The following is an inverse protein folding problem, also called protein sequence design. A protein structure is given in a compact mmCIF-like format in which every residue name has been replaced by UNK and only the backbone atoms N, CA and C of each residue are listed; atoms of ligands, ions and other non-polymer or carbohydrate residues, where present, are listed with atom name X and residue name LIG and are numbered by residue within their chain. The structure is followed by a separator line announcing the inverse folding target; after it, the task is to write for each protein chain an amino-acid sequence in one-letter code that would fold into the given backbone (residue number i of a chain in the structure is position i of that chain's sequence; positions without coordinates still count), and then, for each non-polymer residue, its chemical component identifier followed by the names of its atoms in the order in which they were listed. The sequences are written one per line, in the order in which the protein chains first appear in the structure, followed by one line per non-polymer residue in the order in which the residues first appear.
data_IF_640003119279
#
_entry.id   IF_640003119279
#
_cell.length_a   1.000
_cell.length_b   1.000
_cell.length_c   1.000
_cell.angle_alpha   90.00
_cell.angle_beta   90.00
_cell.angle_gamma   90.00
#
_symmetry.space_group_name_H-M   'P 1'
#
loop_
_entity.id
_entity.type
_entity.pdbx_description
1 polymer ?
#
# COMPACT_ATOMS: atom_id res chain seq x y z
N UNK A 1 -13.71 15.93 29.70
CA UNK A 1 -14.40 14.89 29.52
C UNK A 1 -13.28 14.08 29.02
N UNK A 2 -12.52 12.84 29.14
CA UNK A 2 -11.47 12.31 28.71
C UNK A 2 -11.19 12.09 27.52
N UNK A 3 -12.87 11.50 26.80
CA UNK A 3 -12.93 10.98 25.21
C UNK A 3 -13.73 11.77 24.62
N UNK A 4 -13.55 13.08 24.00
CA UNK A 4 -15.12 13.70 23.22
C UNK A 4 -15.29 12.54 22.13
N UNK A 5 -16.08 12.72 21.74
CA UNK A 5 -16.76 12.09 20.45
C UNK A 5 -16.04 13.13 19.04
N UNK A 6 -15.09 12.39 18.42
CA UNK A 6 -14.14 13.29 17.61
C UNK A 6 -13.97 11.68 16.43
N UNK A 7 -13.96 12.35 15.22
CA UNK A 7 -13.32 11.19 13.91
C UNK A 7 -12.07 10.65 14.73
N UNK A 8 -11.91 8.98 13.41
CA UNK A 8 -10.61 8.02 14.12
C UNK A 8 -9.49 8.74 14.16
N UNK A 9 -9.14 9.66 13.38
CA UNK A 9 -7.87 10.72 12.78
C UNK A 9 -7.51 11.40 14.30
N UNK A 10 -8.38 11.91 14.74
CA UNK A 10 -7.92 12.73 15.74
C UNK A 10 -8.36 12.23 17.33
N UNK A 11 -8.38 11.15 17.89
CA UNK A 11 -8.86 10.60 19.05
C UNK A 11 -7.39 10.11 19.54
N UNK A 12 -6.02 9.96 18.78
CA UNK A 12 -4.45 9.78 19.78
C UNK A 12 -4.46 11.54 20.51
N UNK A 13 -5.06 12.66 19.90
CA UNK A 13 -4.48 13.92 19.95
C UNK A 13 -5.51 14.30 21.25
N UNK A 14 -7.24 13.71 20.98
CA UNK A 14 -8.37 14.39 21.60
C UNK A 14 -8.33 13.82 22.81
N UNK A 15 -8.13 12.29 22.62
CA UNK A 15 -8.59 11.79 24.15
C UNK A 15 -7.20 11.72 25.02
N UNK A 16 -7.80 12.29 26.32
CA UNK A 16 -6.69 12.66 27.19
C UNK A 16 -6.65 11.06 28.61
N UNK A 17 -5.67 11.03 28.74
CA UNK A 17 -5.13 9.95 29.82
C UNK A 17 -5.43 10.75 30.81
N UNK A 18 -6.02 10.11 31.78
CA UNK A 18 -6.13 10.46 33.96
C UNK A 18 -4.63 11.19 33.83
N UNK A 19 -4.81 12.59 34.41
CA UNK A 19 -3.90 12.89 35.18
C UNK A 19 -4.69 13.08 36.75
N UNK A 20 -3.60 12.84 38.17
CA UNK A 20 -3.82 12.96 38.96
C UNK A 20 -4.02 14.58 39.22
N UNK A 21 -5.25 15.11 40.11
CA UNK A 21 -5.15 16.46 40.43
C UNK A 21 -3.86 16.48 41.33
N UNK A 22 -3.11 17.58 41.70
CA UNK A 22 -2.39 17.88 42.41
C UNK A 22 -2.64 17.76 43.93
N UNK A 23 -2.27 17.26 44.82
CA UNK A 23 -2.50 17.18 46.10
C UNK A 23 -2.13 18.14 46.79
N UNK A 24 -2.74 18.80 47.55
CA UNK A 24 -2.34 20.40 48.09
C UNK A 24 -2.21 21.77 47.19
N UNK A 25 -3.39 22.65 47.40
CA UNK A 25 -3.31 23.62 47.23
C UNK A 25 -2.17 24.44 46.22
N UNK A 26 -3.21 24.66 45.29
CA UNK A 26 -3.58 26.06 44.36
C UNK A 26 -5.18 26.06 43.47
N UNK A 27 -5.68 26.75 43.88
CA UNK A 27 -6.75 27.16 42.45
C UNK A 27 -5.71 27.78 41.53
N UNK A 28 -5.52 26.91 40.42
CA UNK A 28 -5.14 27.44 39.21
C UNK A 28 -6.30 27.10 38.01
N UNK A 29 -6.97 28.37 38.04
CA UNK A 29 -8.12 28.17 36.44
C UNK A 29 -7.05 28.11 35.42
N UNK A 30 -7.05 26.75 34.63
CA UNK A 30 -6.66 26.59 33.33
C UNK A 30 -4.55 26.79 33.22
N UNK A 31 -4.14 25.80 33.60
CA UNK A 31 -2.54 25.92 33.25
C UNK A 31 -2.97 26.01 31.63
N UNK A 32 -2.42 27.36 31.29
CA UNK A 32 -2.41 27.50 29.78
C UNK A 32 -1.29 26.04 29.30
N UNK A 33 -1.68 25.65 28.19
CA UNK A 33 -1.57 24.34 27.29
C UNK A 33 -0.30 24.83 27.23
N UNK A 34 0.82 24.75 27.89
CA UNK A 34 2.06 24.79 27.32
C UNK A 34 2.49 25.14 26.02
N UNK A 35 3.00 26.36 25.80
CA UNK A 35 3.39 26.03 24.37
C UNK A 35 4.68 25.35 23.20
N UNK A 36 5.50 25.10 24.01
CA UNK A 36 6.19 23.99 23.67
C UNK A 36 6.13 22.79 23.86
N UNK A 37 5.11 22.24 24.90
CA UNK A 37 4.30 20.64 24.89
C UNK A 37 3.67 20.24 24.05
N UNK A 38 2.72 21.50 23.50
CA UNK A 38 1.79 21.78 22.07
C UNK A 38 2.75 21.79 20.76
N UNK A 39 3.47 21.98 20.77
CA UNK A 39 4.55 22.17 19.88
C UNK A 39 5.14 20.76 19.62
N UNK A 40 5.66 20.11 20.53
CA UNK A 40 6.09 18.80 21.02
C UNK A 40 5.11 17.71 20.47
N UNK A 41 4.09 17.84 21.10
CA UNK A 41 2.94 16.89 20.44
C UNK A 41 2.44 16.69 19.02
N UNK A 42 2.10 18.69 18.13
CA UNK A 42 2.04 18.28 16.68
C UNK A 42 3.38 17.56 16.31
N UNK A 43 4.68 17.62 16.53
CA UNK A 43 5.80 17.53 16.07
C UNK A 43 5.57 15.39 16.32
N UNK A 44 4.86 15.25 16.84
CA UNK A 44 5.30 13.56 17.26
C UNK A 44 3.94 12.97 16.27
N UNK A 45 2.79 13.88 16.33
CA UNK A 45 1.88 13.82 15.37
C UNK A 45 1.68 13.80 13.92
N UNK A 46 2.92 14.43 13.50
CA UNK A 46 3.48 14.39 11.99
C UNK A 46 3.95 13.01 11.60
N UNK A 47 4.73 12.22 12.80
CA UNK A 47 5.40 11.02 12.53
C UNK A 47 4.11 10.32 11.73
N UNK A 48 3.06 10.39 11.79
CA UNK A 48 2.13 9.08 11.31
C UNK A 48 1.31 10.02 10.37
N UNK A 49 1.18 9.35 9.19
CA UNK A 49 0.39 9.83 7.94
C UNK A 49 -1.76 9.57 8.49
N UNK A 50 -2.18 10.53 7.88
CA UNK A 50 -3.60 10.55 8.66
C UNK A 50 -4.43 8.85 8.74
N UNK A 51 -3.56 8.26 7.60
CA UNK A 51 -4.23 7.10 7.57
C UNK A 51 -3.92 5.81 8.36
N UNK A 52 -2.77 6.08 9.41
CA UNK A 52 -2.10 5.29 10.12
C UNK A 52 -2.80 6.50 11.58
N UNK A 53 -3.05 7.61 11.77
CA UNK A 53 -3.64 8.29 12.59
C UNK A 53 -5.24 7.41 13.38
N UNK A 54 -5.99 7.37 11.93
CA UNK A 54 -7.16 6.75 11.79
C UNK A 54 -7.32 5.23 12.29
N UNK A 55 -6.48 4.76 11.70
CA UNK A 55 -6.29 3.53 11.58
C UNK A 55 -5.99 3.03 13.37
N UNK A 56 -5.18 4.00 14.23
CA UNK A 56 -4.47 3.47 15.45
C UNK A 56 -5.78 4.20 16.74
N UNK A 57 -6.45 4.95 15.59
CA UNK A 57 -7.75 5.82 16.98
C UNK A 57 -8.64 4.76 16.71
N UNK A 58 -8.57 3.90 15.69
CA UNK A 58 -9.49 2.66 15.81
C UNK A 58 -9.16 1.55 16.95
N UNK A 59 -7.87 1.45 16.86
CA UNK A 59 -7.13 0.11 17.80
C UNK A 59 -7.10 1.40 19.30
N UNK A 60 -7.42 2.35 19.51
CA UNK A 60 -7.50 3.16 20.73
C UNK A 60 -8.94 2.87 21.18
N UNK A 61 -9.56 2.94 20.37
CA UNK A 61 -11.55 3.13 20.59
C UNK A 61 -11.74 1.48 21.18
N UNK A 62 -10.97 0.55 20.39
CA UNK A 62 -10.64 -1.01 20.87
C UNK A 62 -10.49 -1.32 22.65
N UNK A 63 -9.29 -0.63 22.92
CA UNK A 63 -8.80 -0.82 24.09
C UNK A 63 -9.76 0.07 25.32
N UNK A 64 -10.43 1.08 24.60
CA UNK A 64 -11.09 2.09 25.97
C UNK A 64 -11.94 1.23 26.13
N UNK A 65 -12.66 0.09 24.64
CA UNK A 65 -14.09 -0.64 24.88
C UNK A 65 -13.76 -1.63 26.13
N UNK A 66 -12.39 -2.01 25.67
CA UNK A 66 -12.19 -3.32 26.82
C UNK A 66 -12.30 -2.80 27.87
N UNK A 67 -11.13 -1.77 28.57
CA UNK A 67 -11.44 -1.25 29.61
C UNK A 67 -12.39 -0.81 30.03
N UNK A 68 -13.92 -0.44 29.96
CA UNK A 68 -14.74 -0.05 30.21
C UNK A 68 -15.20 -1.65 30.60
N UNK A 69 -15.66 -1.97 29.77
CA UNK A 69 -16.26 -3.33 30.02
C UNK A 69 -15.51 -4.47 30.87
N UNK A 70 -14.36 -4.45 31.11
CA UNK A 70 -13.86 -4.74 32.56
C UNK A 70 -13.54 -4.11 33.52
N UNK A 71 -13.90 -2.88 33.63
CA UNK A 71 -14.47 -2.32 34.65
C UNK A 71 -13.04 -1.35 35.17
N UNK A 72 -11.83 -1.20 34.22
CA UNK A 72 -10.63 -0.67 34.81
C UNK A 72 -10.38 0.69 35.16
N UNK A 73 -10.07 0.84 36.00
CA UNK A 73 -10.10 2.29 36.11
C UNK A 73 -9.85 3.54 35.58
N UNK A 74 -10.12 4.30 35.34
CA UNK A 74 -9.22 5.31 34.24
C UNK A 74 -7.34 5.81 34.57
N UNK A 75 -7.34 5.97 36.05
CA UNK A 75 -6.18 6.18 36.40
C UNK A 75 -5.34 4.84 36.36
N UNK A 76 -5.54 3.40 35.68
CA UNK A 76 -4.88 2.44 35.76
C UNK A 76 -4.73 1.97 33.56
N UNK A 77 -5.56 2.62 33.32
CA UNK A 77 -5.39 2.85 31.82
C UNK A 77 -4.11 3.21 30.84
N UNK A 78 -3.36 4.42 31.98
CA UNK A 78 -2.18 5.07 31.43
C UNK A 78 -1.53 5.30 32.45
N UNK A 79 -0.25 5.15 32.59
CA UNK A 79 0.64 3.76 32.10
C UNK A 79 -0.05 2.48 32.03
N UNK A 80 0.00 2.30 30.78
CA UNK A 80 -0.61 0.78 30.82
C UNK A 80 0.10 0.01 31.47
N UNK A 81 -0.29 -0.86 32.36
CA UNK A 81 0.54 -2.19 32.50
C UNK A 81 0.23 -3.24 32.08
N UNK A 82 1.57 -4.59 32.25
CA UNK A 82 1.76 -5.50 31.68
C UNK A 82 0.35 -6.58 31.73
N UNK A 83 0.04 -6.29 32.84
CA UNK A 83 -0.75 -7.60 33.05
C UNK A 83 -2.94 -6.87 32.13
N UNK A 84 -3.06 -5.34 31.94
CA UNK A 84 -3.72 -4.90 31.14
C UNK A 84 -3.40 -5.29 30.05
N UNK A 85 -2.37 -5.12 28.94
CA UNK A 85 -1.99 -5.17 27.59
C UNK A 85 -1.94 -6.85 27.62
N UNK A 86 -1.73 -7.49 28.11
CA UNK A 86 -1.98 -8.95 28.39
C UNK A 86 -3.20 -9.79 27.99
N UNK A 87 -4.41 -8.67 29.35
CA UNK A 87 -5.82 -8.99 29.04
C UNK A 87 -6.43 -8.48 27.70
N UNK A 88 -6.05 -7.31 27.13
CA UNK A 88 -6.53 -6.95 26.27
C UNK A 88 -5.85 -7.56 24.83
N UNK A 89 -4.94 -8.30 24.78
CA UNK A 89 -4.08 -9.14 23.60
C UNK A 89 -5.25 -10.36 23.39
N UNK A 90 -5.71 -10.95 24.79
CA UNK A 90 -6.61 -11.84 25.37
C UNK A 90 -7.85 -11.86 24.79
N UNK A 91 -8.28 -10.90 25.04
CA UNK A 91 -9.87 -10.22 24.94
C UNK A 91 -10.04 -10.18 23.07
N UNK A 92 -9.15 -9.87 22.40
CA UNK A 92 -9.18 -9.74 20.79
C UNK A 92 -8.70 -11.61 20.40
N UNK A 93 -8.04 -12.04 20.67
CA UNK A 93 -7.86 -13.17 20.25
C UNK A 93 -8.75 -14.51 20.05
N UNK A 94 -9.06 -14.76 19.11
CA UNK A 94 -10.08 -15.56 18.48
C UNK A 94 -11.29 -14.82 17.79
N UNK A 95 -11.20 -13.38 17.86
CA UNK A 95 -12.01 -12.45 17.06
C UNK A 95 -11.14 -11.84 15.59
N UNK A 96 -9.83 -11.33 16.18
CA UNK A 96 -8.76 -10.39 15.35
C UNK A 96 -7.97 -11.59 15.19
N UNK A 97 -7.44 -11.05 13.83
CA UNK A 97 -6.23 -11.22 12.99
C UNK A 97 -5.01 -10.90 14.24
N UNK A 98 -4.07 -11.47 13.85
CA UNK A 98 -2.47 -11.32 14.75
C UNK A 98 -2.33 -9.67 14.24
N UNK A 99 -2.13 -9.42 12.80
CA UNK A 99 -2.35 -8.01 11.85
C UNK A 99 -2.83 -6.95 12.38
N UNK A 100 -4.41 -7.25 12.71
CA UNK A 100 -5.53 -6.09 13.91
C UNK A 100 -4.85 -6.43 15.25
N UNK A 101 -4.51 -6.96 16.08
CA UNK A 101 -4.22 -6.61 17.14
C UNK A 101 -3.09 -5.63 17.15
N UNK A 102 -2.08 -6.30 16.62
CA UNK A 102 -1.06 -5.26 16.48
C UNK A 102 -1.00 -4.27 16.30
N UNK A 103 -2.15 -3.76 15.25
CA UNK A 103 -2.48 -2.33 14.90
C UNK A 103 -2.96 -1.90 16.18
N UNK A 104 -3.64 -2.47 16.67
CA UNK A 104 -4.72 -1.80 17.64
C UNK A 104 -3.12 -1.43 19.22
N UNK A 105 -2.65 -2.51 19.33
CA UNK A 105 -1.27 -2.23 20.53
C UNK A 105 -0.45 -0.92 19.80
N UNK A 106 -0.22 -1.01 18.40
CA UNK A 106 0.80 0.20 17.83
C UNK A 106 -0.23 1.42 18.29
N UNK A 107 -1.64 1.60 18.22
CA UNK A 107 -2.72 2.62 18.69
C UNK A 107 -2.22 3.20 19.95
N UNK A 108 -2.54 1.93 20.91
CA UNK A 108 -2.27 2.83 22.38
C UNK A 108 -1.05 2.69 22.51
N UNK A 109 0.02 2.46 22.23
CA UNK A 109 1.37 2.99 21.86
C UNK A 109 1.38 4.47 21.72
N UNK A 110 0.82 4.50 20.81
CA UNK A 110 1.31 5.67 19.80
C UNK A 110 0.56 7.17 21.00
N UNK A 111 -0.76 6.44 21.37
CA UNK A 111 -1.36 7.41 22.39
C UNK A 111 -0.41 7.71 23.46
N UNK A 112 0.00 6.31 24.37
CA UNK A 112 0.65 6.87 25.06
C UNK A 112 2.42 7.85 24.84
N UNK A 113 2.67 7.66 23.89
CA UNK A 113 3.88 7.91 23.44
C UNK A 113 3.43 9.75 22.95
N UNK A 114 2.30 9.91 22.42
CA UNK A 114 1.95 11.08 22.17
C UNK A 114 2.13 12.26 23.50
N UNK A 115 1.12 11.53 24.18
CA UNK A 115 1.04 12.16 25.40
C UNK A 115 2.05 12.32 26.71
N UNK A 116 3.50 11.74 26.27
CA UNK A 116 4.49 11.60 27.36
C UNK A 116 4.72 10.75 28.18
N UNK A 117 3.69 9.71 27.84
CA UNK A 117 3.72 8.59 29.15
C UNK A 117 4.59 7.62 29.03
N UNK A 118 4.98 6.81 29.53
CA UNK A 118 6.31 5.99 29.39
C UNK A 118 5.49 4.80 29.37
N UNK A 119 6.13 3.60 27.84
CA UNK A 119 5.99 2.36 27.11
C UNK A 119 6.74 1.80 27.25
N UNK A 120 6.87 0.88 28.85
CA UNK A 120 7.80 -0.03 28.66
C UNK A 120 7.00 -1.78 28.92
N UNK A 121 5.67 -2.50 27.72
CA UNK A 121 5.78 -3.41 27.75
C UNK A 121 7.02 -4.34 27.37
N UNK A 122 7.22 -5.80 27.48
CA UNK A 122 8.34 -6.48 26.58
C UNK A 122 7.75 -6.70 25.75
N UNK A 123 8.70 -6.72 24.61
CA UNK A 123 8.33 -7.00 23.07
C UNK A 123 8.00 -8.47 22.92
N UNK A 124 9.14 -9.14 23.50
CA UNK A 124 9.40 -10.85 23.06
C UNK A 124 8.08 -11.20 23.35
N UNK A 125 7.47 -10.86 24.76
CA UNK A 125 6.19 -11.49 25.33
C UNK A 125 4.72 -11.12 24.48
N UNK A 126 4.75 -9.86 24.50
CA UNK A 126 3.98 -9.22 23.69
C UNK A 126 3.63 -10.03 22.20
N UNK A 127 4.95 -10.29 21.70
CA UNK A 127 5.27 -11.35 20.63
C UNK A 127 4.81 -12.82 20.61
N UNK A 128 5.22 -13.00 21.78
CA UNK A 128 4.61 -14.72 22.00
C UNK A 128 3.24 -14.75 22.30
N UNK A 129 2.51 -13.80 22.90
CA UNK A 129 0.88 -13.88 22.97
C UNK A 129 0.09 -13.41 21.77
N UNK A 130 1.02 -12.78 20.84
CA UNK A 130 0.03 -12.52 19.73
C UNK A 130 0.46 -13.95 18.44
N UNK A 131 1.67 -14.54 18.74
CA UNK A 131 1.67 -15.97 17.88
C UNK A 131 0.72 -16.75 19.00
N UNK A 132 0.48 -16.81 20.20
CA UNK A 132 -0.85 -17.80 20.43
C UNK A 132 -2.31 -17.15 19.97
N UNK A 133 -2.82 -16.04 20.06
CA UNK A 133 -3.78 -15.62 19.27
C UNK A 133 -4.17 -15.98 17.85
N UNK A 134 -2.77 -15.95 16.86
CA UNK A 134 -2.44 -15.84 16.15
C UNK A 134 -3.11 -17.53 15.39
N UNK A 135 -2.92 -18.30 16.56
CA UNK A 135 -2.88 -20.08 16.19
C UNK A 135 -4.40 -20.17 16.48
N UNK A 136 -5.34 -19.15 17.14
CA UNK A 136 -6.82 -19.60 17.30
C UNK A 136 -7.20 -18.34 16.67
N UNK A 137 -6.90 -17.38 15.74
CA UNK A 137 -7.73 -16.65 15.03
C UNK A 137 -8.15 -16.85 13.76
N UNK A 138 -9.84 -16.63 14.01
CA UNK A 138 -10.77 -17.25 12.74
C UNK A 138 -10.56 -17.51 10.94
N UNK A 139 -10.27 -18.64 10.83
CA UNK A 139 -9.64 -19.12 9.60
C UNK A 139 -10.40 -17.64 8.93
N UNK A 140 -11.81 -16.84 8.65
CA UNK A 140 -11.81 -16.15 7.61
C UNK A 140 -11.67 -14.98 8.24
N UNK A 141 -10.72 -15.07 9.43
CA UNK A 141 -9.40 -13.54 9.67
C UNK A 141 -8.42 -13.62 8.81
N UNK A 142 -7.87 -14.80 8.32
CA UNK A 142 -6.77 -15.29 7.53
C UNK A 142 -6.95 -14.72 5.90
N UNK A 143 -6.10 -14.20 5.56
CA UNK A 143 -6.08 -13.75 3.63
C UNK A 143 -5.74 -14.81 2.99
N UNK A 144 -6.41 -15.41 2.23
CA UNK A 144 -5.60 -16.14 1.41
C UNK A 144 -4.83 -15.51 0.36
N UNK A 145 -3.87 -16.33 -0.21
CA UNK A 145 -2.83 -15.56 -0.67
C UNK A 145 -3.32 -15.50 -2.43
N UNK A 146 -3.21 -14.42 -2.34
CA UNK A 146 -3.99 -13.24 -3.90
C UNK A 146 -3.52 -14.05 -4.82
N UNK A 147 -4.52 -14.94 -5.92
CA UNK A 147 -3.96 -14.88 -6.82
C UNK A 147 -3.27 -13.80 -7.86
N UNK A 148 -2.09 -13.90 -8.79
CA UNK A 148 -1.57 -13.28 -9.37
C UNK A 148 -2.36 -12.72 -10.31
N UNK A 149 -2.16 -11.35 -11.12
CA UNK A 149 -2.69 -11.35 -12.40
C UNK A 149 -1.65 -11.89 -13.49
N UNK A 150 -1.83 -12.41 -14.45
CA UNK A 150 -0.80 -13.02 -15.27
C UNK A 150 -1.33 -12.17 -16.85
N UNK A 151 -0.51 -12.34 -17.77
CA UNK A 151 -0.76 -11.81 -19.12
C UNK A 151 -1.96 -12.17 -19.72
N UNK A 152 -2.15 -13.52 -19.32
CA UNK A 152 -3.54 -14.41 -20.32
C UNK A 152 -4.77 -13.78 -20.04
N UNK A 153 -4.82 -13.40 -17.98
CA UNK A 153 -5.53 -12.60 -17.29
C UNK A 153 -6.15 -11.46 -18.11
N UNK A 154 -4.81 -10.78 -18.07
CA UNK A 154 -5.03 -9.45 -18.95
C UNK A 154 -5.61 -9.25 -20.26
N UNK A 155 -5.44 -9.88 -21.02
CA UNK A 155 -5.62 -9.98 -22.21
C UNK A 155 -7.12 -10.56 -22.80
N UNK A 156 -7.54 -11.86 -21.61
CA UNK A 156 -8.90 -12.23 -21.61
C UNK A 156 -9.75 -11.15 -21.35
N UNK A 157 -9.07 -10.01 -20.37
CA UNK A 157 -10.17 -8.94 -20.03
C UNK A 157 -10.11 -8.09 -20.94
N UNK A 158 -8.99 -7.88 -21.93
CA UNK A 158 -9.59 -6.82 -22.91
C UNK A 158 -10.28 -7.36 -24.01
N UNK A 159 -10.75 -8.66 -24.58
CA UNK A 159 -11.87 -8.60 -25.12
C UNK A 159 -13.24 -8.55 -24.73
N UNK A 160 -13.93 -8.07 -23.31
CA UNK A 160 -14.49 -7.84 -22.64
C UNK A 160 -14.61 -6.40 -22.47
N UNK A 161 -13.56 -5.72 -23.25
CA UNK A 161 -13.80 -3.95 -23.01
C UNK A 161 -13.55 -3.64 -24.20
N UNK A 162 -14.36 -2.48 -24.74
CA UNK A 162 -14.11 -1.70 -25.45
C UNK A 162 -13.66 -0.25 -26.17
N UNK A 163 -12.42 -0.83 -26.53
CA UNK A 163 -11.14 0.31 -25.96
C UNK A 163 -11.94 1.68 -26.75
N UNK A 164 -12.82 1.13 -27.98
CA UNK A 164 -13.21 2.65 -28.26
C UNK A 164 -14.19 3.87 -27.84
N UNK A 165 -14.25 3.05 -26.59
CA UNK A 165 -15.51 3.97 -25.30
C UNK A 165 -14.05 4.43 -24.86
N UNK A 166 -14.10 5.82 -24.04
CA UNK A 166 -13.40 6.51 -23.12
C UNK A 166 -12.69 5.66 -21.88
N UNK A 167 -14.02 5.61 -21.30
CA UNK A 167 -14.11 4.58 -20.17
C UNK A 167 -12.96 3.32 -20.08
N UNK A 168 -13.58 2.90 -21.10
CA UNK A 168 -12.49 1.36 -21.15
C UNK A 168 -11.23 1.60 -21.76
N UNK A 169 -11.17 2.30 -22.45
CA UNK A 169 -9.81 2.82 -23.14
C UNK A 169 -8.26 3.45 -21.68
N UNK A 170 -9.18 4.43 -21.20
CA UNK A 170 -8.58 4.69 -20.08
C UNK A 170 -8.34 3.30 -18.82
N UNK A 171 -9.22 2.54 -18.52
CA UNK A 171 -9.01 1.40 -17.61
C UNK A 171 -7.92 0.85 -18.35
N UNK A 172 -8.11 -0.03 -19.26
CA UNK A 172 -6.72 -0.96 -19.86
C UNK A 172 -5.81 -0.38 -19.90
N UNK A 173 -5.69 0.91 -20.11
CA UNK A 173 -4.40 1.57 -20.50
C UNK A 173 -3.75 1.62 -18.88
N UNK A 174 -4.67 2.50 -17.75
CA UNK A 174 -4.20 1.62 -16.38
C UNK A 174 -3.55 0.92 -16.00
N UNK A 175 -4.45 -0.18 -16.66
CA UNK A 175 -4.60 -1.84 -16.11
C UNK A 175 -2.50 -2.12 -16.43
N UNK A 176 -2.58 -1.97 -17.92
CA UNK A 176 -1.43 -2.45 -18.37
C UNK A 176 -0.07 -1.43 -17.86
N UNK A 177 -0.10 -0.36 -17.43
CA UNK A 177 0.83 0.77 -17.01
C UNK A 177 1.29 0.36 -15.73
N UNK A 178 0.44 0.07 -14.86
CA UNK A 178 0.31 -0.52 -13.19
C UNK A 178 0.65 -1.78 -13.32
N UNK A 179 0.37 -2.94 -14.28
CA UNK A 179 1.19 -3.82 -14.61
C UNK A 179 2.30 -4.10 -14.82
N UNK A 180 2.90 -3.32 -16.06
CA UNK A 180 4.22 -3.19 -16.45
C UNK A 180 5.71 -2.23 -15.88
N UNK A 181 4.29 -1.14 -15.49
CA UNK A 181 5.19 -0.58 -14.56
C UNK A 181 5.65 -0.91 -12.89
N UNK A 182 5.26 -1.90 -12.67
CA UNK A 182 4.72 -2.62 -11.04
C UNK A 182 4.32 -1.56 -9.62
N UNK A 183 3.44 -0.61 -10.34
CA UNK A 183 2.78 0.62 -9.63
C UNK A 183 2.09 -0.28 -8.75
N UNK A 184 1.98 0.88 -7.92
CA UNK A 184 0.34 0.66 -6.94
C UNK A 184 -0.70 1.31 -7.56
N UNK A 185 -1.44 0.82 -7.62
CA UNK A 185 -3.16 1.43 -8.07
C UNK A 185 -3.23 2.79 -7.69
N UNK A 186 -2.67 2.57 -6.12
CA UNK A 186 -3.71 4.32 -5.86
C UNK A 186 -2.33 5.56 -6.36
N UNK A 187 -0.99 4.68 -7.06
CA UNK A 187 -0.52 6.20 -8.15
C UNK A 187 -1.34 6.38 -9.13
N UNK A 188 -1.99 5.83 -9.55
CA UNK A 188 -2.30 5.99 -10.71
C UNK A 188 -4.09 5.99 -11.18
N UNK A 189 -4.27 6.27 -9.50
CA UNK A 189 -6.07 6.56 -9.30
C UNK A 189 -6.33 7.82 -8.45
N UNK A 190 -7.78 8.11 -8.44
CA UNK A 190 -7.85 8.94 -7.14
C UNK A 190 -8.87 8.25 -6.37
N UNK A 191 -9.19 8.92 -5.75
CA UNK A 191 -9.61 8.21 -4.39
C UNK A 191 -11.70 8.34 -4.85
N UNK A 192 -11.75 9.67 -5.33
CA UNK A 192 -12.65 10.39 -5.48
C UNK A 192 -12.74 10.95 -6.81
N UNK A 193 -13.72 11.88 -7.53
CA UNK A 193 -13.96 12.61 -8.86
C UNK A 193 -13.52 14.09 -8.20
N UNK A 194 -13.08 14.25 -6.79
CA UNK A 194 -12.89 15.94 -6.72
C UNK A 194 -11.68 16.30 -5.91
N UNK A 195 -10.82 14.64 -5.89
CA UNK A 195 -9.47 14.03 -5.22
C UNK A 195 -7.88 14.61 -6.18
N UNK A 196 -8.61 15.08 -7.47
CA UNK A 196 -7.32 15.02 -7.83
C UNK A 196 -6.77 16.61 -7.90
N UNK A 197 -5.25 16.24 -7.93
CA UNK A 197 -4.80 17.42 -7.37
C UNK A 197 -3.07 17.26 -8.24
N UNK A 198 -2.96 18.53 -9.53
CA UNK A 198 -1.95 18.37 -10.44
C UNK A 198 -0.14 18.10 -8.96
N UNK A 199 -0.52 18.60 -8.16
CA UNK A 199 1.14 18.60 -7.18
C UNK A 199 0.82 17.19 -6.79
N UNK A 200 -0.17 16.44 -6.75
CA UNK A 200 0.46 15.21 -5.73
C UNK A 200 -0.18 13.88 -6.79
N UNK A 201 -0.80 13.89 -7.87
CA UNK A 201 -1.12 12.61 -8.61
C UNK A 201 -0.83 12.67 -9.91
N UNK A 202 -0.05 11.80 -10.75
CA UNK A 202 0.35 11.80 -11.55
C UNK A 202 -0.09 12.19 -12.84
N UNK A 203 0.62 13.34 -13.98
CA UNK A 203 -0.70 14.32 -15.02
C UNK A 203 -0.01 13.57 -16.66
N UNK A 204 -0.30 14.30 -17.57
CA UNK A 204 -0.08 13.52 -19.21
C UNK A 204 1.38 14.20 -19.29
N UNK A 205 1.53 15.37 -18.47
CA UNK A 205 3.18 15.91 -18.62
C UNK A 205 4.45 15.36 -17.63
N UNK A 206 3.81 14.41 -16.86
CA UNK A 206 4.40 13.84 -16.25
C UNK A 206 5.40 12.11 -16.95
N UNK A 207 5.04 12.14 -18.12
CA UNK A 207 5.32 11.00 -19.21
C UNK A 207 6.10 11.58 -20.09
N UNK A 208 7.35 10.76 -19.95
CA UNK A 208 8.14 11.20 -20.81
C UNK A 208 9.13 9.27 -21.60
N UNK A 209 9.18 9.74 -22.92
CA UNK A 209 9.93 8.55 -23.51
C UNK A 209 11.33 8.87 -23.48
N UNK A 210 12.34 7.80 -22.65
CA UNK A 210 13.35 7.60 -22.83
C UNK A 210 13.94 6.49 -23.75
N UNK A 211 15.32 6.75 -24.39
CA UNK A 211 16.36 5.77 -24.58
C UNK A 211 17.38 5.20 -24.34
N UNK A 212 17.92 4.36 -24.14
CA UNK A 212 19.21 3.74 -23.67
C UNK A 212 20.38 3.84 -24.33
N UNK A 213 21.40 3.54 -24.12
CA UNK A 213 22.68 3.62 -24.79
C UNK A 213 22.55 2.61 -26.13
N UNK A 214 21.92 1.55 -25.95
CA UNK A 214 21.51 0.55 -27.17
C UNK A 214 20.47 0.87 -28.20
N UNK A 215 19.53 2.13 -28.10
CA UNK A 215 18.34 2.13 -28.78
C UNK A 215 17.27 1.64 -28.45
N UNK A 216 17.70 1.32 -26.72
CA UNK A 216 16.21 0.50 -26.31
C UNK A 216 15.15 1.62 -26.02
N UNK A 217 13.83 1.54 -26.06
CA UNK A 217 12.69 2.33 -25.72
C UNK A 217 12.16 2.19 -24.63
N UNK A 218 11.83 3.08 -23.72
CA UNK A 218 11.48 2.55 -22.02
C UNK A 218 10.31 4.03 -21.95
N UNK A 219 9.48 4.14 -21.37
CA UNK A 219 8.00 5.26 -21.29
C UNK A 219 8.13 5.15 -19.79
N UNK A 220 8.61 6.37 -19.23
CA UNK A 220 8.49 6.69 -17.83
C UNK A 220 7.97 7.88 -17.60
N UNK A 221 7.07 7.29 -15.61
CA UNK A 221 6.14 7.92 -15.32
C UNK A 221 6.59 8.85 -13.91
N UNK A 222 6.55 9.89 -14.34
CA UNK A 222 7.34 10.50 -12.82
C UNK A 222 5.91 10.56 -11.77
N UNK A 223 6.18 10.04 -10.67
CA UNK A 223 5.00 9.93 -9.63
C UNK A 223 5.00 11.21 -8.19
N UNK A 224 4.32 11.96 -8.84
CA UNK A 224 5.06 13.83 -7.88
C UNK A 224 4.72 12.90 -6.43
N UNK A 225 4.10 12.29 -5.90
CA UNK A 225 4.25 12.29 -4.50
C UNK A 225 4.17 10.56 -4.27
N UNK A 226 4.34 9.76 -3.29
CA UNK A 226 4.17 8.31 -2.66
C UNK A 226 4.40 8.22 -1.70
N UNK A 227 3.57 7.04 -1.16
CA UNK A 227 3.80 6.79 0.37
C UNK A 227 5.05 7.09 0.82
N UNK A 228 6.05 6.35 0.50
CA UNK A 228 7.22 7.27 0.95
C UNK A 228 8.28 7.88 0.50
N UNK A 229 8.40 8.47 -0.27
CA UNK A 229 8.90 9.11 -1.30
C UNK A 229 7.96 10.73 -1.22
N UNK A 230 8.05 12.52 -0.74
CA UNK A 230 7.65 13.39 -0.66
C UNK A 230 8.22 14.19 -2.03
N UNK A 231 9.29 13.83 -2.56
CA UNK A 231 9.78 13.78 -3.70
C UNK A 231 9.72 13.27 -5.37
N UNK A 232 8.41 11.90 -4.65
CA UNK A 232 8.15 11.72 -6.18
C UNK A 232 9.09 10.27 -6.06
N UNK A 233 8.53 9.56 -7.15
CA UNK A 233 9.18 7.97 -7.45
C UNK A 233 8.75 7.63 -9.29
N UNK A 234 9.55 7.39 -9.95
CA UNK A 234 9.20 7.09 -11.61
C UNK A 234 8.88 5.53 -11.47
N UNK A 235 8.16 5.26 -12.14
CA UNK A 235 7.95 4.07 -12.86
C UNK A 235 8.10 3.93 -13.90
N UNK A 236 7.88 2.78 -14.53
CA UNK A 236 8.45 2.61 -16.12
C UNK A 236 8.43 1.37 -16.64
N UNK A 237 7.80 1.17 -18.07
CA UNK A 237 7.57 -0.01 -18.57
C UNK A 237 8.12 0.22 -20.30
N UNK A 238 8.70 -0.99 -20.67
CA UNK A 238 9.05 -0.78 -22.54
C UNK A 238 8.07 -1.46 -23.20
N UNK A 239 7.99 -1.16 -24.39
CA UNK A 239 6.81 -2.15 -25.28
C UNK A 239 6.98 -3.50 -25.35
N UNK A 240 5.95 -4.44 -25.12
CA UNK A 240 5.26 -5.78 -25.20
C UNK A 240 4.72 -6.21 -26.11
N UNK A 241 5.16 -7.63 -26.22
CA UNK A 241 4.19 -8.36 -27.76
C UNK A 241 2.41 -8.38 -27.40
N UNK A 242 2.13 -8.57 -28.38
CA UNK A 242 0.46 -8.89 -28.18
C UNK A 242 -0.13 -8.23 -27.43
N UNK A 243 -1.55 -8.06 -27.06
CA UNK A 243 -2.74 -7.54 -26.89
C UNK A 243 -2.26 -7.08 -25.58
N UNK A 244 -1.28 -7.11 -24.25
CA UNK A 244 -1.11 -6.68 -23.23
C UNK A 244 -0.13 -5.32 -23.36
N UNK A 245 0.24 -5.18 -24.71
CA UNK A 245 1.12 -4.30 -24.90
C UNK A 245 1.02 -2.76 -24.47
N UNK A 246 1.72 -2.09 -23.24
CA UNK A 246 1.19 -1.23 -22.69
C UNK A 246 1.26 -0.02 -23.40
N UNK A 247 2.37 0.02 -24.69
CA UNK A 247 2.31 1.00 -25.53
C UNK A 247 1.25 1.16 -26.10
N UNK A 248 0.66 0.12 -27.01
CA UNK A 248 -0.22 0.07 -27.42
C UNK A 248 -1.59 0.83 -27.16
N UNK A 249 -1.96 -0.03 -26.18
CA UNK A 249 -3.24 0.96 -24.78
C UNK A 249 -3.00 1.94 -24.30
N UNK A 250 -1.34 2.77 -24.47
CA UNK A 250 -1.19 4.25 -23.82
C UNK A 250 -1.76 4.79 -24.88
N UNK A 251 -1.56 4.50 -26.10
CA UNK A 251 -1.54 5.04 -27.51
C UNK A 251 -2.86 5.29 -27.39
N UNK A 252 -3.84 4.42 -27.44
CA UNK A 252 -4.98 3.82 -27.78
C UNK A 252 -5.91 4.96 -26.74
N UNK A 253 -5.34 5.34 -25.44
CA UNK A 253 -6.03 5.95 -24.22
C UNK A 253 -6.00 7.62 -25.21
N UNK A 254 -4.93 7.92 -25.26
CA UNK A 254 -4.46 9.45 -25.69
C UNK A 254 -4.98 9.84 -26.75
N UNK A 255 -5.56 8.70 -27.76
CA UNK A 255 -5.99 9.03 -29.10
C UNK A 255 -7.62 9.04 -28.62
N UNK A 256 -8.59 8.48 -27.79
CA UNK A 256 -9.75 8.39 -27.49
C UNK A 256 -10.11 9.35 -26.53
N UNK A 257 -8.94 9.28 -25.56
CA UNK A 257 -9.71 10.69 -24.49
C UNK A 257 -9.33 12.29 -24.83
N UNK A 258 -7.80 12.30 -25.57
CA UNK A 258 -6.97 13.38 -25.79
C UNK A 258 -6.94 14.28 -24.33
N UNK A 259 -6.47 13.74 -23.53
CA UNK A 259 -6.30 15.04 -21.84
C UNK A 259 -5.03 15.33 -21.62
N UNK A 260 -5.56 16.91 -21.50
CA UNK A 260 -4.35 18.02 -21.36
C UNK A 260 -3.12 17.51 -20.80
N UNK A 261 -2.19 18.20 -20.76
CA UNK A 261 -1.11 17.87 -19.79
C UNK A 261 -1.11 18.14 -19.11
N UNK A 262 -2.04 19.20 -18.15
CA UNK A 262 -2.21 19.01 -16.89
C UNK A 262 -3.35 18.02 -16.07
N UNK A 263 -4.12 17.45 -17.13
CA UNK A 263 -4.96 16.90 -16.33
C UNK A 263 -4.63 14.80 -15.73
N UNK A 264 -5.43 14.15 -15.26
CA UNK A 264 -4.63 13.55 -14.65
C UNK A 264 -4.68 12.12 -15.87
N UNK A 265 -3.42 11.61 -15.64
CA UNK A 265 -2.35 10.59 -16.40
C UNK A 265 -3.92 9.71 -17.32
N UNK A 266 -5.01 9.32 -16.70
CA UNK A 266 -6.06 7.92 -17.41
C UNK A 266 -6.86 8.86 -16.96
N UNK A 267 -7.31 10.21 -17.28
CA UNK A 267 -8.25 10.81 -17.53
C UNK A 267 -9.70 10.74 -18.48
N UNK A 268 -10.39 10.62 -18.56
CA UNK A 268 -11.15 10.13 -19.75
C UNK A 268 -12.86 11.25 -19.94
N UNK A 269 -12.91 10.70 -21.13
CA UNK A 269 -14.00 11.63 -21.48
C UNK A 269 -15.82 11.25 -20.84
N UNK A 270 -16.21 12.50 -20.95
CA UNK A 270 -17.51 11.98 -20.16
C UNK A 270 -18.60 13.17 -20.36
N UNK A 271 -18.94 13.03 -21.46
CA UNK A 271 -20.08 13.92 -22.23
C UNK A 271 -19.06 15.36 -22.20
N UNK A 272 -19.66 16.10 -21.89
CA UNK A 272 -18.68 17.29 -22.01
C UNK A 272 -17.62 17.74 -21.28
N UNK A 273 -17.03 16.60 -20.39
CA UNK A 273 -16.43 17.21 -19.46
C UNK A 273 -15.29 16.04 -19.04
N UNK A 274 -14.12 16.50 -18.42
CA UNK A 274 -13.09 14.87 -18.13
C UNK A 274 -13.36 14.79 -17.28
N UNK A 275 -12.77 13.65 -16.68
CA UNK A 275 -13.27 13.17 -14.98
C UNK A 275 -11.73 11.99 -15.01
N UNK A 276 -11.01 12.28 -13.74
CA UNK A 276 -10.12 11.71 -13.55
C UNK A 276 -10.16 10.24 -13.14
N UNK A 277 -9.26 8.99 -13.74
CA UNK A 277 -9.90 7.52 -12.85
C UNK A 277 -9.78 7.51 -11.75
N UNK A 278 -11.16 7.16 -11.08
CA UNK A 278 -11.40 6.47 -9.66
C UNK A 278 -10.87 5.30 -9.63
N UNK A 279 -10.02 4.62 -8.28
CA UNK A 279 -9.86 3.49 -8.05
C UNK A 279 -11.20 2.39 -7.86
N UNK A 280 -12.40 3.33 -7.29
CA UNK A 280 -13.74 2.33 -7.52
C UNK A 280 -14.14 2.29 -8.78
N UNK A 281 -13.92 2.95 -9.91
CA UNK A 281 -14.39 2.94 -11.30
C UNK A 281 -13.90 1.79 -12.10
N UNK A 282 -12.50 2.19 -11.90
CA UNK A 282 -11.60 0.76 -12.87
C UNK A 282 -11.20 -0.48 -12.17
N UNK A 283 -12.03 -0.54 -10.62
CA UNK A 283 -11.83 -2.08 -10.20
C UNK A 283 -13.54 -2.67 -10.52
N UNK A 284 -14.36 -1.40 -10.41
CA UNK A 284 -16.20 -1.61 -10.96
C UNK A 284 -15.47 -2.86 -12.18
N UNK A 285 -15.14 -1.81 -13.57
CA UNK A 285 -14.66 -2.53 -15.14
C UNK A 285 -14.14 -3.37 -15.19
N UNK A 286 -13.39 -3.67 -14.45
CA UNK A 286 -12.72 -4.82 -14.57
C UNK A 286 -12.96 -6.27 -13.90
N UNK A 287 -13.94 -5.77 -12.78
CA UNK A 287 -14.40 -6.44 -12.39
C UNK A 287 -16.04 -7.20 -13.07
N UNK A 288 -16.24 -6.43 -13.75
CA UNK A 288 -17.46 -6.78 -14.92
C UNK A 288 -16.85 -7.64 -16.13
N UNK A 289 -16.08 -7.24 -16.55
CA UNK A 289 -15.07 -7.92 -17.64
C UNK A 289 -14.65 -9.40 -17.12
N UNK A 290 -13.98 -9.32 -15.88
CA UNK A 290 -13.86 -10.20 -15.47
C UNK A 290 -14.96 -11.62 -15.17
N UNK A 291 -15.97 -10.84 -14.98
CA UNK A 291 -17.16 -11.91 -14.75
C UNK A 291 -17.96 -12.49 -15.86
N UNK A 292 -17.59 -11.02 -16.97
CA UNK A 292 -18.34 -11.67 -18.54
C UNK A 292 -17.30 -12.42 -19.32
N UNK A 293 -16.00 -12.71 -18.32
CA UNK A 293 -15.21 -13.98 -19.44
C UNK A 293 -15.37 -14.89 -18.52
N UNK A 294 -16.41 -14.91 -17.49
CA UNK A 294 -16.49 -16.27 -16.65
C UNK A 294 -14.85 -16.56 -15.87
N UNK A 295 -14.52 -15.58 -15.20
CA UNK A 295 -13.17 -15.48 -14.56
C UNK A 295 -13.55 -14.72 -13.06
N UNK A 296 -12.96 -15.37 -12.22
CA UNK A 296 -13.09 -14.62 -10.80
C UNK A 296 -12.09 -13.33 -10.44
N UNK A 297 -13.45 -12.23 -10.63
CA UNK A 297 -12.27 -11.07 -10.31
C UNK A 297 -11.76 -10.66 -9.02
N UNK A 298 -10.46 -10.41 -9.33
CA UNK A 298 -9.23 -9.90 -8.74
C UNK A 298 -9.29 -8.64 -8.02
N UNK A 299 -8.58 -8.70 -6.89
CA UNK A 299 -8.32 -7.29 -6.16
C UNK A 299 -7.12 -6.27 -6.85
N UNK A 300 -7.22 -4.95 -6.65
CA UNK A 300 -6.23 -4.15 -7.51
C UNK A 300 -4.76 -4.29 -7.28
N UNK A 301 -4.52 -5.07 -5.65
CA UNK A 301 -3.13 -5.58 -5.28
C UNK A 301 -2.85 -6.38 -5.96
N UNK A 302 -3.43 -7.42 -6.27
CA UNK A 302 -2.60 -8.31 -7.29
C UNK A 302 -2.32 -8.37 -8.57
N UNK A 303 -2.40 -7.34 -9.33
CA UNK A 303 -1.22 -6.34 -9.86
C UNK A 303 0.18 -6.53 -9.67
N UNK A 304 0.35 -5.77 -8.83
CA UNK A 304 1.64 -5.58 -8.44
C UNK A 304 2.29 -6.96 -7.82
N UNK A 305 1.50 -8.27 -7.42
CA UNK A 305 1.95 -9.39 -7.18
C UNK A 305 2.22 -9.90 -8.45
N UNK A 306 1.54 -10.13 -9.54
CA UNK A 306 1.63 -10.72 -10.70
C UNK A 306 2.34 -9.65 -11.47
N UNK A 307 2.65 -8.58 -11.48
CA UNK A 307 3.92 -7.63 -12.01
C UNK A 307 5.39 -8.55 -11.88
N UNK A 308 4.80 -8.42 -10.23
CA UNK A 308 6.52 -9.02 -9.75
C UNK A 308 6.34 -10.80 -10.34
N UNK A 309 5.73 -11.23 -10.52
CA UNK A 309 5.75 -12.71 -10.95
C UNK A 309 6.17 -12.77 -12.32
N UNK A 310 5.37 -11.95 -13.02
CA UNK A 310 5.59 -12.01 -14.37
C UNK A 310 7.15 -11.81 -14.79
N UNK A 311 8.43 -10.43 -14.29
CA UNK A 311 9.14 -10.08 -14.33
C UNK A 311 9.88 -11.26 -13.91
N UNK A 312 9.63 -11.87 -12.98
CA UNK A 312 10.89 -12.97 -11.95
C UNK A 312 10.79 -14.20 -13.02
N UNK A 313 9.57 -14.58 -13.42
CA UNK A 313 9.60 -15.30 -14.48
C UNK A 313 10.21 -15.61 -16.16
N UNK A 314 10.65 -13.80 -15.95
CA UNK A 314 11.42 -13.85 -17.48
C UNK A 314 12.95 -13.62 -16.82
N UNK A 315 13.55 -14.15 -15.59
CA UNK A 315 14.55 -14.33 -15.31
C UNK A 315 15.55 -12.80 -14.45
N UNK A 316 14.22 -11.77 -14.39
CA UNK A 316 14.96 -10.70 -13.60
C UNK A 316 15.36 -11.28 -12.33
N UNK A 317 16.78 -10.44 -12.31
CA UNK A 317 17.20 -10.40 -10.70
C UNK A 317 16.50 -10.16 -9.42
N UNK A 318 16.07 -11.01 -8.35
CA UNK A 318 15.27 -10.63 -7.14
C UNK A 318 16.13 -9.15 -6.98
N UNK A 319 17.16 -8.60 -6.83
CA UNK A 319 17.12 -7.16 -6.42
C UNK A 319 16.80 -6.23 -7.90
N UNK A 320 17.58 -6.12 -8.48
CA UNK A 320 16.43 -5.54 -9.76
C UNK A 320 15.19 -5.17 -9.96
N UNK A 321 14.39 -6.46 -9.42
CA UNK A 321 12.93 -6.34 -8.94
C UNK A 321 12.54 -5.73 -8.18
N UNK A 322 13.45 -5.61 -6.90
CA UNK A 322 13.23 -4.86 -5.76
C UNK A 322 13.35 -3.52 -6.34
N UNK A 323 14.35 -3.21 -7.06
CA UNK A 323 14.57 -1.60 -7.73
C UNK A 323 13.41 -0.99 -8.39
N UNK A 324 12.82 -1.90 -9.53
CA UNK A 324 11.78 -1.99 -10.15
C UNK A 324 10.62 -1.45 -9.57
N UNK A 325 10.44 -2.32 -8.68
CA UNK A 325 8.60 -2.35 -7.80
C UNK A 325 8.92 -0.90 -6.65
N UNK A 326 10.23 -0.82 -6.69
CA UNK A 326 10.40 0.45 -5.15
C UNK A 326 9.74 -0.10 -3.94
N UNK A 327 10.61 -1.37 -3.80
CA UNK A 327 10.78 -1.91 -2.45
C UNK A 327 11.66 -1.45 -1.31
N UNK A 328 11.67 -0.77 -0.93
CA UNK A 328 12.75 -0.31 -0.13
C UNK A 328 13.15 -1.15 1.39
N UNK A 329 12.67 -2.61 1.66
CA UNK A 329 12.63 -3.29 2.64
C UNK A 329 12.54 -4.71 2.20
N UNK A 330 12.10 -5.72 3.10
CA UNK A 330 11.62 -7.25 2.94
C UNK A 330 10.36 -7.17 2.82
N UNK A 331 9.22 -5.99 2.82
CA UNK A 331 7.85 -6.44 1.93
C UNK A 331 7.75 -6.83 1.24
N UNK A 332 9.44 -7.01 -0.18
CA UNK A 332 9.03 -7.58 -1.25
C UNK A 332 8.63 -8.99 -0.92
N UNK A 333 9.01 -9.95 0.19
CA UNK A 333 8.42 -11.34 0.18
C UNK A 333 7.36 -11.55 0.11
N UNK A 334 6.26 -10.62 0.61
CA UNK A 334 5.14 -10.74 0.40
C UNK A 334 4.64 -10.82 -1.04
N UNK A 335 5.40 -10.60 -2.02
CA UNK A 335 4.81 -10.79 -3.14
C UNK A 335 5.39 -11.83 -4.00
N UNK A 336 6.09 -12.45 -3.27
CA UNK A 336 7.03 -13.77 -4.03
C UNK A 336 5.97 -14.90 -3.92
N UNK A 337 5.73 -15.35 -5.08
CA UNK A 337 5.05 -16.57 -5.25
C UNK A 337 5.25 -17.72 -6.11
N UNK A 338 4.78 -18.52 -6.33
CA UNK A 338 5.05 -19.80 -7.46
C UNK A 338 6.79 -19.98 -7.05
N UNK A 339 6.89 -20.04 -6.35
CA UNK A 339 8.48 -20.17 -5.99
C UNK A 339 8.94 -21.52 -6.68
N UNK A 340 8.90 -22.26 -6.81
CA UNK A 340 9.21 -24.00 -7.84
C UNK A 340 8.77 -23.28 -9.18
N UNK A 341 7.85 -22.23 -9.81
CA UNK A 341 8.48 -21.79 -11.00
C UNK A 341 9.06 -20.88 -11.61
N UNK A 342 9.50 -19.84 -10.46
CA UNK A 342 10.79 -19.02 -10.59
C UNK A 342 11.85 -19.72 -10.83
N UNK A 343 12.35 -20.36 -9.78
CA UNK A 343 13.45 -21.04 -9.42
C UNK A 343 13.61 -22.47 -10.38
N UNK A 344 12.47 -22.95 -11.13
CA UNK A 344 12.75 -23.84 -12.18
C UNK A 344 13.90 -23.99 -12.96
N UNK A 345 13.89 -22.65 -13.59
CA UNK A 345 15.20 -22.61 -14.79
C UNK A 345 16.64 -22.79 -14.26
N UNK A 346 16.80 -22.41 -13.04
CA UNK A 346 17.99 -23.09 -12.00
C UNK A 346 18.59 -24.67 -11.52
N UNK A 347 17.23 -25.39 -11.64
CA UNK A 347 17.01 -26.42 -10.66
C UNK A 347 16.82 -27.82 -11.62
N UNK A 348 17.42 -26.98 -12.79
CA UNK A 348 17.41 -28.11 -14.13
C UNK A 348 18.82 -28.52 -14.69
N UNK A 349 19.23 -30.43 -14.62
CA UNK A 349 20.13 -30.95 -14.93
C UNK A 349 21.28 -30.02 -16.02
N UNK A 350 21.01 -29.16 -16.58
CA UNK A 350 21.31 -27.85 -17.98
C UNK A 350 20.82 -26.79 -17.41
N UNK A 351 21.27 -25.93 -16.34
CA UNK A 351 20.32 -24.13 -16.08
C UNK A 351 20.59 -23.50 -17.60
N UNK A 352 19.17 -22.92 -17.55
CA UNK A 352 18.93 -22.37 -18.87
C UNK A 352 20.27 -20.80 -18.88
N UNK A 353 20.02 -20.47 -17.87
CA UNK A 353 20.72 -18.70 -17.88
C UNK A 353 22.38 -18.87 -17.81
N UNK A 354 23.15 -20.06 -18.04
CA UNK A 354 24.58 -19.57 -18.11
C UNK A 354 24.38 -19.37 -19.79
N UNK A 355 24.83 -18.13 -20.05
CA UNK A 355 25.70 -17.74 -21.23
C UNK A 355 27.22 -18.00 -20.60
N UNK A 356 27.94 -18.65 -21.16
CA UNK A 356 28.90 -18.91 -21.21
C UNK A 356 29.87 -17.22 -21.16
N UNK A 357 30.48 -16.84 -20.36
CA UNK A 357 31.44 -15.65 -20.74
C UNK A 357 32.09 -16.18 -21.78
N UNK A 358 32.10 -15.52 -22.89
CA UNK A 358 32.94 -15.56 -24.57
C UNK A 358 33.94 -14.72 -24.21
N UNK A 359 34.86 -15.42 -23.26
CA UNK A 359 35.97 -15.05 -23.25
C UNK A 359 37.14 -16.23 -23.93
N UNK A 360 36.97 -15.96 -25.22
CA UNK A 360 38.15 -15.68 -26.44
C UNK A 360 39.34 -15.92 -25.44
N UNK A 361 39.92 -16.81 -24.93
CA UNK A 361 41.53 -16.93 -24.23
C UNK A 361 42.12 -16.83 -25.31
N UNK A 362 43.53 -15.89 -25.58
CA UNK A 362 44.49 -15.75 -26.56
C UNK A 362 45.06 -16.85 -26.73
N UNK A 363 45.47 -17.81 -27.20
CA UNK A 363 46.50 -18.90 -27.43
C UNK A 363 47.12 -18.18 -28.05
N UNK A 364 48.11 -18.05 -26.92
CA UNK A 364 49.49 -17.39 -26.93
C UNK A 364 50.38 -18.47 -28.00
N UNK A 365 50.67 -18.26 -29.28
CA UNK A 365 51.37 -19.08 -30.02
C UNK A 365 52.85 -19.32 -29.21
N UNK A 366 53.44 -20.17 -29.35
CA UNK A 366 54.77 -20.35 -28.98
C UNK A 366 56.07 -20.03 -29.06
#
# INVERSE_FOLDING_TARGET
MLRPHVASVNRLREWKPYKPLPSHSSEVEGEPDDPELTRVKDLRELAWDESTRAAYGSGLLAYHVFCDSGDIPEKERAPITRQVLDAFIAALAGSHSAGTINNYICGVRAWHLLHGLKWDPSKAETDLLIRGAQKIAPKSSVKEKRDPFTVKYITTLKHHLDLTLPLDAAVYACLTTAFYGTARLGELTVKSLKAFDPERHIKISDVQDVVDRNGLKSKVFHIPVTKVAKKGEDIYWSKQNGDSDPEAAFDNHIIVNSPSPNQHLFAYQHGSSTRPLTKKIFLHKLSQAAKQAGLEPKKGHAIRIGSTLEYLLRGVPLEAMKHKGRWASEAFSRYLTKHAQIIAPYMQAIPENQTPPNVEIPRLIR
#
